data_IF_121424038369
#
_entry.id   IF_121424038369
#
_cell.length_a   1.000
_cell.length_b   1.000
_cell.length_c   1.000
_cell.angle_alpha   90.00
_cell.angle_beta   90.00
_cell.angle_gamma   90.00
#
_symmetry.space_group_name_H-M   'P 1'
#
loop_
_entity.id
_entity.type
_entity.pdbx_description
1 polymer ?
#
# COMPACT_ATOMS: atom_id res chain seq x y z
N UNK A 1 -10.20 7.88 -37.29
CA UNK A 1 -11.62 7.58 -35.81
C UNK A 1 -10.56 8.42 -35.31
N UNK A 2 -11.46 8.61 -34.46
CA UNK A 2 -10.99 10.38 -33.33
C UNK A 2 -10.04 9.95 -32.38
N UNK A 3 -9.28 11.07 -32.32
CA UNK A 3 -8.21 11.42 -31.61
C UNK A 3 -8.47 11.94 -30.14
N UNK A 4 -10.23 11.64 -29.62
CA UNK A 4 -10.84 12.12 -28.80
C UNK A 4 -10.82 11.28 -26.96
N UNK A 5 -10.13 10.62 -26.67
CA UNK A 5 -9.81 9.60 -25.66
C UNK A 5 -9.51 11.34 -24.59
N UNK A 6 -10.41 11.86 -24.25
CA UNK A 6 -10.61 12.85 -22.87
C UNK A 6 -9.23 12.27 -22.18
N UNK A 7 -8.41 13.16 -22.18
CA UNK A 7 -7.82 12.77 -21.06
C UNK A 7 -8.28 13.47 -19.22
N UNK A 8 -9.58 12.63 -18.77
CA UNK A 8 -10.17 13.13 -17.74
C UNK A 8 -9.07 13.54 -16.51
N UNK A 9 -9.31 14.58 -16.22
CA UNK A 9 -8.49 15.38 -14.94
C UNK A 9 -8.69 14.37 -13.79
N UNK A 10 -8.55 13.10 -13.84
CA UNK A 10 -8.79 11.89 -12.70
C UNK A 10 -7.46 11.71 -11.81
N UNK A 11 -6.59 12.75 -12.35
CA UNK A 11 -4.77 12.52 -12.36
C UNK A 11 -3.95 13.68 -11.02
N UNK A 12 -4.93 14.40 -10.71
CA UNK A 12 -4.65 16.04 -10.14
C UNK A 12 -4.79 15.82 -9.08
N UNK A 13 -4.78 15.24 -7.85
CA UNK A 13 -4.91 15.67 -6.06
C UNK A 13 -4.16 16.99 -5.67
N UNK A 14 -4.26 17.88 -5.95
CA UNK A 14 -3.22 19.04 -5.32
C UNK A 14 -2.49 19.03 -3.95
N UNK A 15 -3.25 18.00 -3.45
CA UNK A 15 -3.25 18.09 -1.49
C UNK A 15 -3.25 16.82 -1.52
N UNK A 16 -3.21 15.73 -2.48
CA UNK A 16 -3.52 14.19 -1.77
C UNK A 16 -3.12 12.98 -2.17
N UNK A 17 -3.58 12.34 -2.47
CA UNK A 17 -3.10 10.91 -2.88
C UNK A 17 -3.75 10.69 -4.43
N UNK A 18 -2.90 10.61 -5.39
CA UNK A 18 -3.56 10.29 -6.82
C UNK A 18 -4.69 9.10 -6.67
N UNK A 19 -5.22 8.66 -7.38
CA UNK A 19 -6.24 7.47 -7.57
C UNK A 19 -5.36 6.68 -8.20
N UNK A 20 -4.09 6.23 -8.81
CA UNK A 20 -3.28 5.34 -9.38
C UNK A 20 -2.04 4.99 -8.08
N UNK A 21 -1.89 5.98 -6.93
CA UNK A 21 -0.73 5.06 -6.03
C UNK A 21 -2.13 5.33 -4.72
N UNK A 22 -3.17 5.47 -4.35
CA UNK A 22 -3.80 4.44 -3.56
C UNK A 22 -4.39 3.48 -4.21
N UNK A 23 -4.46 2.77 -5.43
CA UNK A 23 -4.41 1.38 -6.16
C UNK A 23 -3.37 0.52 -5.70
N UNK A 24 -2.30 1.40 -6.34
CA UNK A 24 -0.87 1.03 -5.73
C UNK A 24 -1.07 0.87 -3.99
N UNK A 25 -0.53 1.71 -3.16
CA UNK A 25 -0.36 1.64 -2.27
C UNK A 25 -1.35 0.28 -0.97
N UNK A 26 -2.69 0.51 -1.48
CA UNK A 26 -3.12 -0.44 -1.07
C UNK A 26 -3.13 -1.86 -1.55
N UNK A 27 -2.46 -1.78 -2.85
CA UNK A 27 -1.92 -3.65 -3.31
C UNK A 27 -0.71 -4.11 -2.24
N UNK A 28 0.03 -3.00 -2.02
CA UNK A 28 1.17 -3.15 -1.08
C UNK A 28 0.86 -3.38 0.14
N UNK A 29 0.13 -2.93 0.93
CA UNK A 29 -0.79 -2.79 1.91
C UNK A 29 -1.15 -4.51 2.03
N UNK A 30 -1.65 -4.74 1.15
CA UNK A 30 -2.40 -5.89 1.23
C UNK A 30 -1.49 -7.19 1.47
N UNK A 31 -0.40 -6.72 0.47
CA UNK A 31 0.47 -8.13 0.17
C UNK A 31 1.71 -7.92 2.31
N UNK A 32 1.86 -7.26 1.95
CA UNK A 32 2.55 -6.68 3.38
C UNK A 32 2.09 -7.07 4.54
N UNK A 33 0.61 -7.09 4.67
CA UNK A 33 -0.17 -7.88 5.77
C UNK A 33 -0.15 -9.05 5.67
N UNK A 34 -0.04 -9.84 4.36
CA UNK A 34 0.26 -11.59 4.28
C UNK A 34 1.61 -12.09 4.76
N UNK A 35 2.27 -11.38 4.74
CA UNK A 35 3.93 -11.10 5.04
C UNK A 35 3.92 -11.45 6.36
N UNK A 36 3.16 -10.52 6.98
CA UNK A 36 3.26 -10.04 8.05
C UNK A 36 3.03 -11.12 9.06
N UNK A 37 1.64 -11.64 8.33
CA UNK A 37 0.84 -12.70 9.32
C UNK A 37 1.64 -13.82 9.16
N UNK A 38 2.23 -13.93 8.29
CA UNK A 38 2.87 -15.60 7.71
C UNK A 38 4.71 -15.61 8.66
N UNK A 39 5.02 -14.10 8.68
CA UNK A 39 5.91 -14.23 10.45
C UNK A 39 6.15 -14.17 11.43
N UNK A 40 4.51 -13.58 11.82
CA UNK A 40 4.10 -13.78 13.15
C UNK A 40 3.58 -15.05 13.46
N UNK A 41 3.03 -15.62 12.51
CA UNK A 41 2.96 -17.65 12.55
C UNK A 41 4.26 -18.51 12.80
N UNK A 42 4.92 -18.02 12.36
CA UNK A 42 6.17 -19.02 12.57
C UNK A 42 7.07 -18.42 14.18
N UNK A 43 7.15 -16.83 13.85
CA UNK A 43 8.35 -16.52 14.68
C UNK A 43 7.41 -16.57 16.41
N UNK A 44 6.05 -16.83 16.18
CA UNK A 44 5.24 -16.33 17.46
C UNK A 44 5.22 -15.17 17.70
N UNK A 45 5.75 -14.22 17.71
CA UNK A 45 5.98 -13.33 18.49
C UNK A 45 4.78 -12.30 17.45
N UNK A 46 4.44 -11.35 18.68
CA UNK A 46 3.70 -10.26 18.25
C UNK A 46 4.06 -9.38 16.83
N UNK A 47 3.28 -8.36 16.41
CA UNK A 47 3.23 -7.62 15.00
C UNK A 47 4.21 -6.52 16.26
N UNK A 48 4.23 -6.09 17.07
CA UNK A 48 4.78 -5.23 18.44
C UNK A 48 6.18 -5.46 18.66
N UNK A 49 6.34 -6.96 18.92
CA UNK A 49 7.43 -7.04 19.35
C UNK A 49 8.18 -6.94 18.53
N UNK A 50 8.18 -7.10 17.33
CA UNK A 50 8.85 -6.85 15.94
C UNK A 50 9.28 -5.80 15.71
N UNK A 51 8.64 -4.78 15.23
CA UNK A 51 8.61 -3.75 15.66
C UNK A 51 9.34 -3.32 16.24
N UNK A 52 9.52 -3.48 17.64
CA UNK A 52 10.52 -3.09 18.51
C UNK A 52 11.50 -2.93 18.78
N UNK A 53 12.07 -4.62 18.46
CA UNK A 53 13.17 -5.24 17.72
C UNK A 53 13.97 -3.71 16.50
N UNK A 54 12.88 -3.07 15.63
CA UNK A 54 13.68 -2.29 14.65
C UNK A 54 14.01 -0.98 15.10
N UNK A 55 13.19 -0.47 16.17
CA UNK A 55 13.21 0.69 16.28
C UNK A 55 13.95 1.16 18.10
N UNK A 56 14.37 -0.66 18.46
CA UNK A 56 15.29 -0.19 19.95
C UNK A 56 16.40 -0.62 18.98
#
# INVERSE_FOLDING_TARGET
MDKNFKDSVDYESRWGFYLKSEILNGRVAMIALIIILIIETLTKQTLINLLSFFLG
#
